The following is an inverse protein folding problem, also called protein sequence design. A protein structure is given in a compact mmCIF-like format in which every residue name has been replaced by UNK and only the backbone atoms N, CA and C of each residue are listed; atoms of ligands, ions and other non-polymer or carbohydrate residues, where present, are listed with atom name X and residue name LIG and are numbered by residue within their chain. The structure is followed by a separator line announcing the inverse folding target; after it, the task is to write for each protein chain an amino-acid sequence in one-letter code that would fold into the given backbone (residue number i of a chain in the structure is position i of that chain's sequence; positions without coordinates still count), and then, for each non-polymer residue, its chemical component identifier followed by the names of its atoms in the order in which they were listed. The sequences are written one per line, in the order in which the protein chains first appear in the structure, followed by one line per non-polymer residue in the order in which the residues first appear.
data_IF_297032332515
#
_entry.id   IF_297032332515
#
_cell.length_a   1.000
_cell.length_b   1.000
_cell.length_c   1.000
_cell.angle_alpha   90.00
_cell.angle_beta   90.00
_cell.angle_gamma   90.00
#
_symmetry.space_group_name_H-M   'P 1'
#
loop_
_entity.id
_entity.type
_entity.pdbx_description
1 polymer ?
#
# COMPACT_ATOMS: atom_id res chain seq x y z
N UNK A 1 -3.42 4.35 -18.59
CA UNK A 1 -2.20 4.46 -18.31
C UNK A 1 -1.68 4.70 -17.06
N UNK A 2 -0.41 3.83 -16.18
CA UNK A 2 -0.25 4.14 -15.16
C UNK A 2 0.61 5.51 -14.91
N UNK A 3 0.19 5.84 -13.76
CA UNK A 3 0.53 7.18 -13.41
C UNK A 3 2.16 7.46 -13.17
N UNK A 4 2.77 8.40 -14.15
CA UNK A 4 4.45 8.17 -14.09
C UNK A 4 4.79 9.72 -13.98
N UNK A 5 6.23 9.89 -13.11
CA UNK A 5 6.24 11.58 -13.24
C UNK A 5 8.52 11.26 -12.64
N UNK A 6 8.92 11.99 -13.19
CA UNK A 6 10.67 11.97 -12.25
C UNK A 6 11.16 10.31 -12.48
N UNK A 7 10.88 9.67 -13.39
CA UNK A 7 11.28 8.44 -13.82
C UNK A 7 10.51 7.52 -12.86
N UNK A 8 9.65 7.69 -12.38
CA UNK A 8 8.93 6.81 -11.39
C UNK A 8 7.33 6.74 -11.69
N UNK A 9 6.97 5.48 -11.70
CA UNK A 9 5.65 4.79 -12.04
C UNK A 9 5.15 4.39 -10.62
N UNK A 10 3.86 4.90 -10.03
CA UNK A 10 3.27 4.29 -9.13
C UNK A 10 1.43 3.87 -9.56
N UNK A 11 1.01 2.91 -8.97
CA UNK A 11 -0.43 2.65 -9.19
C UNK A 11 -0.40 1.91 -7.89
N UNK A 12 -2.19 1.78 -7.81
CA UNK A 12 -3.06 1.54 -7.19
C UNK A 12 -3.54 -0.13 -7.64
N UNK A 13 -3.44 -1.62 -6.92
CA UNK A 13 -4.18 -2.57 -6.74
C UNK A 13 -4.79 -3.22 -6.39
N UNK A 14 -6.23 -3.50 -6.55
CA UNK A 14 -7.43 -4.53 -5.66
C UNK A 14 -7.26 -6.01 -5.78
N UNK A 15 -7.58 -6.39 -4.89
CA UNK A 15 -7.75 -7.89 -5.01
C UNK A 15 -6.27 -9.02 -5.28
N UNK A 16 -6.91 -9.56 -6.71
CA UNK A 16 -5.15 -10.54 -7.06
C UNK A 16 -4.29 -9.70 -8.23
N UNK A 17 -4.53 -8.36 -7.68
CA UNK A 17 -3.39 -7.50 -7.85
C UNK A 17 -3.91 -6.75 -9.54
N UNK A 18 -4.97 -6.57 -9.64
CA UNK A 18 -5.80 -5.80 -10.97
C UNK A 18 -5.29 -4.51 -10.76
N UNK A 19 -4.98 -3.94 -11.02
CA UNK A 19 -4.88 -2.05 -11.68
C UNK A 19 -5.85 -1.92 -11.53
N UNK A 20 -6.20 -0.86 -11.04
CA UNK A 20 -7.23 0.11 -10.27
C UNK A 20 -7.17 1.79 -11.94
N UNK A 21 -8.15 1.28 -12.54
CA UNK A 21 -8.49 2.88 -13.78
C UNK A 21 -8.18 3.78 -13.26
N UNK A 22 -7.26 4.65 -13.38
CA UNK A 22 -6.96 5.80 -13.32
C UNK A 22 -7.40 6.84 -14.06
N UNK A 23 -8.15 8.14 -13.59
CA UNK A 23 -9.24 9.03 -14.51
C UNK A 23 -8.70 10.29 -13.98
N UNK A 24 -8.68 11.41 -14.89
CA UNK A 24 -8.76 12.75 -15.06
C UNK A 24 -7.42 12.92 -14.23
N UNK A 25 -6.78 12.50 -14.68
CA UNK A 25 -4.66 12.40 -14.62
C UNK A 25 -4.56 14.14 -14.76
N UNK A 26 -3.90 14.11 -13.57
CA UNK A 26 -3.61 15.95 -13.56
C UNK A 26 -1.64 15.53 -12.96
N UNK A 27 -0.92 16.16 -14.01
CA UNK A 27 0.62 16.09 -13.92
C UNK A 27 1.37 17.25 -13.40
N UNK A 28 1.79 18.14 -12.45
CA UNK A 28 2.17 19.05 -12.49
C UNK A 28 4.18 18.97 -12.32
N UNK A 29 4.52 19.03 -13.04
CA UNK A 29 6.02 18.51 -13.31
C UNK A 29 6.87 19.88 -12.55
N UNK A 30 6.53 20.87 -12.45
CA UNK A 30 7.40 21.84 -11.81
C UNK A 30 7.13 21.23 -10.24
N UNK A 31 5.94 21.08 -9.50
CA UNK A 31 6.01 20.78 -8.40
C UNK A 31 6.57 18.86 -8.32
N UNK A 32 6.59 18.23 -9.26
CA UNK A 32 7.07 16.55 -9.14
C UNK A 32 5.85 16.31 -8.14
N UNK A 33 4.37 16.82 -8.97
CA UNK A 33 3.14 15.92 -8.38
C UNK A 33 2.70 15.40 -9.04
N UNK A 34 2.05 14.26 -8.63
CA UNK A 34 0.91 13.27 -10.15
C UNK A 34 -0.57 12.98 -9.21
N UNK A 35 -1.55 13.29 -9.47
CA UNK A 35 -2.77 13.29 -9.45
C UNK A 35 -3.68 13.06 -10.26
N UNK A 36 -4.17 11.62 -9.42
CA UNK A 36 -5.54 10.98 -10.19
C UNK A 36 -7.07 10.52 -9.33
N UNK A 37 -8.00 10.36 -9.90
CA UNK A 37 -9.03 9.55 -9.71
C UNK A 37 -8.86 8.42 -9.53
N UNK A 38 -9.40 7.46 -8.68
CA UNK A 38 -9.55 6.02 -8.56
C UNK A 38 -11.14 5.30 -8.26
N UNK A 39 -11.03 4.49 -8.52
CA UNK A 39 -12.55 3.44 -8.18
C UNK A 39 -11.91 3.26 -6.80
N UNK A 40 -12.81 2.89 -5.74
CA UNK A 40 -12.54 1.84 -4.29
C UNK A 40 -13.95 1.72 -3.72
N UNK A 41 -14.21 0.93 -3.42
CA UNK A 41 -15.64 0.49 -2.56
C UNK A 41 -14.57 0.13 -1.37
N UNK A 42 -15.72 1.15 -0.06
CA UNK A 42 -15.51 1.10 1.22
C UNK A 42 -15.01 -0.57 1.90
N UNK A 43 -14.49 -0.73 2.84
CA UNK A 43 -13.81 -2.15 3.05
C UNK A 43 -12.93 -3.06 2.50
N UNK A 44 -12.99 -2.54 0.56
CA UNK A 44 -12.32 -3.11 -0.18
C UNK A 44 -10.56 -3.25 -0.16
N UNK A 45 -9.95 -4.24 0.11
CA UNK A 45 -8.58 -4.21 0.56
C UNK A 45 -7.93 -3.60 -1.08
N UNK A 46 -6.86 -2.90 -1.01
CA UNK A 46 -6.40 -2.59 -1.86
C UNK A 46 -4.60 -2.32 -1.55
N UNK A 47 -3.77 -2.43 -2.46
CA UNK A 47 -2.09 -2.26 -2.28
C UNK A 47 -1.73 -1.30 -3.49
N UNK A 48 -0.68 -0.48 -2.42
CA UNK A 48 0.25 0.56 -3.08
C UNK A 48 0.99 -0.05 -3.94
N UNK A 49 1.81 0.51 -5.41
CA UNK A 49 2.50 -0.10 -5.54
C UNK A 49 3.42 0.77 -6.39
N UNK A 50 5.20 0.65 -6.67
CA UNK A 50 5.67 1.84 -7.45
C UNK A 50 6.58 0.83 -7.66
N UNK A 51 7.59 1.68 -8.54
CA UNK A 51 8.82 1.14 -9.28
C UNK A 51 9.50 2.40 -10.11
N UNK A 52 11.13 1.93 -9.74
CA UNK A 52 12.04 2.78 -10.76
C UNK A 52 12.00 2.55 -12.02
N UNK A 53 11.63 3.55 -12.85
CA UNK A 53 11.64 3.17 -14.73
C UNK A 53 13.14 3.81 -14.92
N UNK A 54 14.40 4.05 -14.04
CA UNK A 54 15.04 4.75 -14.78
C UNK A 54 16.37 3.43 -14.63
N UNK A 55 16.37 3.00 -16.12
CA UNK A 55 16.93 2.06 -16.51
C UNK A 55 18.37 2.70 -16.36
N UNK A 56 19.50 1.59 -15.38
CA UNK A 56 20.29 1.85 -15.65
C UNK A 56 21.38 1.73 -16.90
N UNK A 57 21.08 1.06 -18.09
CA UNK A 57 21.65 0.83 -18.86
C UNK A 57 21.05 1.93 -20.38
N UNK A 58 20.06 2.67 -20.26
CA UNK A 58 19.52 3.44 -21.25
C UNK A 58 19.95 4.85 -21.38
N UNK A 59 20.70 5.24 -20.65
CA UNK A 59 21.84 6.27 -21.34
C UNK A 59 23.43 6.31 -21.01
N UNK A 60 23.48 5.84 -22.20
CA UNK A 60 25.26 5.51 -22.07
C UNK A 60 25.77 7.07 -22.81
N UNK A 61 25.31 7.94 -22.87
CA UNK A 61 25.59 9.10 -23.48
C UNK A 61 25.32 10.34 -22.93
N UNK A 62 25.57 10.59 -21.29
CA UNK A 62 25.58 11.99 -21.01
C UNK A 62 27.11 12.17 -20.94
N UNK A 63 27.30 13.86 -21.73
CA UNK A 63 29.18 13.66 -22.26
C UNK A 63 29.92 14.03 -20.24
N UNK A 64 29.16 14.71 -19.54
CA UNK A 64 28.87 15.04 -18.61
C UNK A 64 29.25 13.19 -17.83
N UNK A 65 30.35 12.89 -17.22
CA UNK A 65 30.14 11.68 -16.49
C UNK A 65 29.53 11.41 -14.97
N UNK A 66 28.73 12.05 -15.19
CA UNK A 66 27.78 11.74 -13.81
C UNK A 66 27.52 10.68 -13.22
N UNK A 67 27.80 10.45 -12.28
CA UNK A 67 27.56 9.18 -11.68
C UNK A 67 25.54 8.77 -11.30
N UNK A 68 25.54 8.34 -12.21
CA UNK A 68 23.78 7.97 -12.49
C UNK A 68 24.20 6.19 -11.34
N UNK A 69 24.93 6.57 -10.24
CA UNK A 69 24.51 5.69 -9.32
C UNK A 69 23.04 4.95 -9.59
N UNK A 70 23.04 3.60 -9.30
CA UNK A 70 21.69 3.01 -9.42
C UNK A 70 21.45 3.58 -7.75
N UNK A 71 20.06 4.04 -7.26
CA UNK A 71 19.78 4.77 -6.41
C UNK A 71 18.55 4.39 -5.17
N UNK A 72 18.93 4.01 -4.07
CA UNK A 72 17.81 3.73 -3.42
C UNK A 72 16.50 4.90 -3.11
N UNK A 73 15.07 3.92 -3.26
CA UNK A 73 14.12 4.77 -3.12
C UNK A 73 13.62 4.40 -2.02
N UNK A 74 12.58 4.94 -1.26
CA UNK A 74 11.91 4.73 -0.36
C UNK A 74 10.51 5.52 -0.28
N UNK A 75 9.43 4.83 -0.11
CA UNK A 75 7.79 5.58 -0.92
C UNK A 75 7.29 6.04 0.51
N UNK A 76 7.10 7.12 1.52
CA UNK A 76 6.55 7.29 2.11
C UNK A 76 4.84 7.47 1.98
N UNK A 77 3.65 6.31 2.39
CA UNK A 77 2.55 6.41 2.13
C UNK A 77 1.76 7.09 3.07
N UNK A 78 0.82 8.09 3.37
CA UNK A 78 -0.12 8.67 3.75
C UNK A 78 -1.81 8.41 3.30
N UNK A 79 -2.64 7.97 4.05
CA UNK A 79 -4.13 7.92 3.93
C UNK A 79 -4.76 8.67 4.56
N UNK A 80 -5.84 9.83 4.39
CA UNK A 80 -7.04 10.23 5.28
C UNK A 80 -6.16 10.99 5.38
N UNK A 81 -4.77 11.69 5.44
CA UNK A 81 -4.10 12.51 6.47
C UNK A 81 -3.13 12.12 7.59
N UNK A 82 -3.34 10.12 7.54
CA UNK A 82 -2.85 9.50 8.26
C UNK A 82 -1.73 8.81 7.62
N UNK A 83 -0.25 9.38 8.53
CA UNK A 83 1.31 8.49 7.92
C UNK A 83 1.12 7.04 8.58
N UNK A 84 1.03 6.25 6.97
CA UNK A 84 1.05 4.52 7.25
C UNK A 84 2.37 4.25 7.75
N UNK A 85 3.50 4.42 7.27
CA UNK A 85 4.68 4.51 7.34
C UNK A 85 5.21 4.09 5.56
N UNK A 86 6.17 3.41 5.60
CA UNK A 86 6.70 3.16 4.15
C UNK A 86 7.41 2.06 3.98
N UNK A 87 8.24 2.24 2.18
CA UNK A 87 8.94 0.56 1.61
C UNK A 87 10.15 1.04 1.22
N UNK A 88 11.11 0.92 1.29
CA UNK A 88 12.29 0.97 0.86
C UNK A 88 12.12 -0.13 -0.12
N UNK A 89 12.72 0.62 -1.96
CA UNK A 89 13.45 -0.29 -2.61
C UNK A 89 14.74 0.17 -3.16
N UNK A 90 14.98 -1.05 -2.75
CA UNK A 90 17.23 -1.32 -3.07
C UNK A 90 17.16 -0.64 -4.50
N UNK A 91 18.39 -0.16 -4.86
CA UNK A 91 18.77 -0.03 -6.34
C UNK A 91 18.82 -1.22 -7.08
N UNK A 92 18.47 -1.00 -8.01
CA UNK A 92 18.62 -2.58 -9.21
C UNK A 92 17.65 -2.97 -9.06
N UNK A 93 16.44 -2.95 -7.76
CA UNK A 93 15.41 -3.85 -8.14
C UNK A 93 14.30 -3.77 -9.02
N UNK A 94 14.52 -4.94 -10.28
CA UNK A 94 13.47 -5.27 -11.35
C UNK A 94 11.85 -5.21 -10.37
N UNK A 95 12.08 -5.52 -9.35
CA UNK A 95 10.35 -5.98 -8.36
C UNK A 95 10.23 -4.58 -7.73
N UNK A 96 9.10 -4.15 -8.15
CA UNK A 96 7.88 -3.16 -7.87
C UNK A 96 7.92 -3.17 -6.13
N UNK A 97 8.06 -2.07 -5.53
CA UNK A 97 7.62 -2.15 -3.97
C UNK A 97 6.20 -2.45 -3.65
N UNK A 98 5.75 -2.75 -2.83
CA UNK A 98 4.26 -3.15 -2.69
C UNK A 98 4.15 -2.49 -1.14
N UNK A 99 3.07 -1.67 -1.24
CA UNK A 99 2.48 -1.20 0.64
C UNK A 99 1.36 -1.97 0.72
N UNK A 100 1.12 -3.06 1.43
CA UNK A 100 -0.39 -3.19 1.22
C UNK A 100 -1.14 -3.44 2.98
N UNK A 101 -0.30 -3.73 3.81
CA UNK A 101 -0.80 -3.68 5.40
C UNK A 101 0.22 -3.37 5.92
N UNK A 102 -0.15 -2.89 7.30
CA UNK A 102 0.08 -2.17 8.27
C UNK A 102 0.66 -3.07 9.29
N UNK A 103 1.84 -3.22 9.86
CA UNK A 103 2.34 -3.76 11.11
C UNK A 103 1.40 -3.53 12.60
N UNK A 104 0.44 -4.06 12.88
CA UNK A 104 -0.01 -3.69 14.21
C UNK A 104 0.32 -4.54 15.16
N UNK A 105 0.95 -5.49 15.40
CA UNK A 105 1.96 -6.31 16.00
C UNK A 105 2.99 -7.23 15.50
N UNK A 106 3.63 -7.44 16.46
CA UNK A 106 4.87 -8.66 15.66
C UNK A 106 4.02 -9.96 14.94
N UNK A 107 3.12 -10.51 15.26
CA UNK A 107 2.47 -11.59 14.59
C UNK A 107 1.32 -11.10 13.98
N UNK A 108 0.98 -9.65 13.44
CA UNK A 108 -0.45 -9.33 13.45
C UNK A 108 -0.19 -8.11 12.29
N UNK A 109 -0.53 -8.15 11.32
CA UNK A 109 -1.27 -7.21 10.53
C UNK A 109 -2.36 -6.45 9.92
N UNK A 110 -2.87 -5.40 9.83
CA UNK A 110 -3.81 -4.99 9.43
C UNK A 110 -3.97 -4.46 7.72
N UNK A 111 -4.64 -5.58 6.56
CA UNK A 111 -4.92 -4.95 5.18
C UNK A 111 -5.18 -3.30 5.14
N UNK A 112 -4.68 -2.92 3.87
CA UNK A 112 -5.13 -1.29 4.01
C UNK A 112 -6.87 -1.92 3.05
N UNK A 113 -7.63 -1.07 3.82
CA UNK A 113 -8.79 -0.99 3.14
C UNK A 113 -9.16 0.29 2.80
N UNK A 114 -10.36 0.62 1.82
CA UNK A 114 -10.59 1.96 1.48
C UNK A 114 -11.73 2.16 2.40
N UNK A 115 -11.53 3.57 3.06
CA UNK A 115 -12.28 4.30 4.02
C UNK A 115 -13.84 4.18 3.72
N UNK A 116 -14.22 3.82 4.94
CA UNK A 116 -16.09 4.57 4.88
C UNK A 116 -16.34 6.27 4.63
N UNK A 117 -16.32 6.65 3.34
CA UNK A 117 -16.32 7.95 3.28
C UNK A 117 -17.83 8.43 3.67
N UNK A 118 -18.45 9.01 4.35
CA UNK A 118 -19.81 10.22 4.11
C UNK A 118 -20.35 10.22 2.80
N UNK A 119 -21.30 9.55 2.30
CA UNK A 119 -22.09 9.84 0.52
C UNK A 119 -22.00 11.09 0.95
N UNK A 120 -22.15 12.35 1.77
CA UNK A 120 -22.04 13.51 1.65
C UNK A 120 -20.86 14.33 1.29
N UNK A 121 -19.76 13.76 1.73
CA UNK A 121 -18.44 13.98 1.71
C UNK A 121 -18.21 14.24 -0.29
N UNK A 122 -19.01 15.32 -0.77
CA UNK A 122 -18.59 15.60 -2.13
C UNK A 122 -17.54 15.97 -2.52
N UNK A 123 -17.24 16.53 -3.84
CA UNK A 123 -16.17 16.93 -4.59
C UNK A 123 -16.06 18.87 -3.89
N UNK A 124 -16.52 18.87 -2.87
CA UNK A 124 -16.19 20.38 -2.13
C UNK A 124 -15.35 20.28 -1.16
N UNK A 125 -14.85 21.53 -1.28
CA UNK A 125 -13.58 22.62 0.01
C UNK A 125 -13.11 21.87 1.33
N UNK A 126 -14.14 21.48 2.14
CA UNK A 126 -13.50 20.63 3.23
C UNK A 126 -13.23 18.63 2.94
N UNK A 127 -13.13 18.52 1.83
CA UNK A 127 -12.71 16.98 1.51
C UNK A 127 -11.00 16.82 1.81
N UNK A 128 -10.30 17.65 2.14
CA UNK A 128 -9.18 17.79 1.68
C UNK A 128 -7.82 17.22 1.90
N UNK A 129 -8.79 15.90 3.06
CA UNK A 129 -7.93 14.90 3.79
C UNK A 129 -8.42 13.43 3.34
N UNK A 130 -9.93 13.56 3.69
CA UNK A 130 -10.65 12.04 3.42
C UNK A 130 -10.97 11.73 2.12
N UNK A 131 -10.38 10.58 1.56
CA UNK A 131 -10.45 9.82 0.57
C UNK A 131 -9.40 10.29 -0.34
N UNK A 132 -8.21 10.17 0.63
CA UNK A 132 -6.90 10.45 -0.12
C UNK A 132 -6.24 9.57 0.19
N UNK A 133 -4.68 9.52 -0.86
CA UNK A 133 -4.07 8.03 -0.91
C UNK A 133 -2.73 8.98 -1.09
N UNK A 134 -2.02 9.25 -0.69
CA UNK A 134 -0.59 10.15 -0.96
C UNK A 134 0.85 8.98 -0.41
N UNK A 135 1.15 9.01 -1.89
CA UNK A 135 2.81 8.59 -1.50
C UNK A 135 3.66 9.13 -1.96
N UNK A 136 4.66 10.08 -0.93
CA UNK A 136 5.73 10.85 -1.14
C UNK A 136 7.24 9.54 -1.94
N UNK A 137 7.60 9.62 -3.06
CA UNK A 137 8.85 8.94 -2.90
C UNK A 137 10.15 9.98 -3.02
N UNK A 138 11.29 9.26 -2.36
CA UNK A 138 12.39 9.90 -1.86
C UNK A 138 13.59 9.18 -2.53
N UNK A 139 14.99 9.60 -2.68
CA UNK A 139 16.21 9.21 -2.93
C UNK A 139 16.44 9.08 -1.16
N UNK A 140 16.92 7.76 -1.07
CA UNK A 140 17.21 7.62 0.32
C UNK A 140 18.96 7.32 0.47
N UNK A 141 19.79 7.41 1.41
CA UNK A 141 21.13 6.53 1.51
C UNK A 141 20.21 5.48 2.44
N UNK A 142 20.89 4.48 2.08
CA UNK A 142 21.21 3.09 3.35
C UNK A 142 22.05 3.03 3.79
N UNK A 143 22.40 3.35 5.20
CA UNK A 143 23.42 3.50 6.40
C UNK A 143 24.03 2.20 6.53
N UNK A 144 25.14 2.30 6.10
CA UNK A 144 26.30 1.17 6.04
C UNK A 144 25.67 0.31 7.45
N UNK A 145 25.51 1.06 8.21
CA UNK A 145 25.40 0.57 9.65
C UNK A 145 24.13 -0.27 10.45
N UNK A 146 23.57 -0.94 9.03
CA UNK A 146 22.33 -1.61 8.43
C UNK A 146 22.17 -2.41 9.84
N UNK A 147 22.57 -2.78 10.72
CA UNK A 147 21.77 -3.35 11.90
C UNK A 147 20.99 -3.11 12.55
N UNK A 148 20.01 -3.94 12.17
CA UNK A 148 18.04 -3.32 12.80
C UNK A 148 18.74 -2.64 14.48
N UNK A 149 18.70 -1.69 14.69
CA UNK A 149 18.99 -0.98 15.93
C UNK A 149 17.50 -0.96 16.68
N UNK A 150 16.92 -1.63 17.16
CA UNK A 150 15.48 -1.84 18.04
C UNK A 150 15.82 -0.15 18.67
N UNK A 151 15.59 0.94 18.22
CA UNK A 151 15.29 1.98 19.48
C UNK A 151 15.47 3.47 18.16
N UNK A 152 14.95 3.38 16.89
CA UNK A 152 15.12 5.26 16.38
C UNK A 152 13.16 5.05 16.10
N UNK A 153 12.18 4.53 16.39
CA UNK A 153 11.30 4.07 15.78
C UNK A 153 10.59 5.94 16.98
N UNK A 154 11.40 6.68 17.25
CA UNK A 154 10.97 8.36 17.87
C UNK A 154 10.94 9.17 16.83
N UNK A 155 10.86 9.24 15.39
CA UNK A 155 10.48 10.02 14.77
C UNK A 155 9.24 10.33 14.21
N UNK A 156 8.48 9.46 14.43
CA UNK A 156 7.04 9.27 14.65
C UNK A 156 5.85 9.80 15.41
N UNK A 157 5.76 11.02 15.67
CA UNK A 157 5.12 11.28 17.17
C UNK A 157 3.66 11.18 16.89
N UNK A 158 2.90 10.07 17.00
CA UNK A 158 1.26 10.06 16.63
C UNK A 158 0.72 10.79 17.50
N UNK A 159 -0.21 11.18 16.65
CA UNK A 159 -1.19 11.79 17.02
C UNK A 159 -2.19 11.51 17.99
N UNK A 160 -2.33 11.40 19.48
CA UNK A 160 -3.16 10.91 20.22
C UNK A 160 -4.56 11.00 19.41
N UNK A 161 -4.99 9.60 19.43
CA UNK A 161 -5.97 9.44 18.78
C UNK A 161 -6.14 8.36 17.25
N UNK A 162 -5.03 8.93 16.90
CA UNK A 162 -4.98 7.62 16.02
C UNK A 162 -5.29 6.09 16.15
N UNK A 163 -6.02 5.33 15.21
CA UNK A 163 -6.31 3.67 15.40
C UNK A 163 -5.41 3.09 15.08
N UNK A 164 -4.33 3.46 14.86
CA UNK A 164 -2.51 2.99 15.18
C UNK A 164 -1.66 3.01 15.74
N UNK A 165 -2.16 3.91 17.36
CA UNK A 165 -1.36 4.47 17.92
C UNK A 165 -0.44 3.34 18.64
N UNK A 166 -1.04 2.31 18.77
CA UNK A 166 -0.40 1.10 19.49
C UNK A 166 0.53 0.53 18.82
N UNK A 167 0.99 0.23 17.49
CA UNK A 167 1.37 -0.35 16.60
C UNK A 167 2.59 0.09 16.64
N UNK A 168 3.73 -0.85 17.43
CA UNK A 168 5.36 -0.74 17.09
C UNK A 168 5.62 -1.26 15.89
N UNK A 169 6.66 -0.06 15.19
CA UNK A 169 6.63 -0.76 13.81
C UNK A 169 7.52 -1.75 14.08
N UNK A 170 7.51 -3.27 13.79
CA UNK A 170 8.38 -4.40 13.68
C UNK A 170 9.62 -4.51 13.50
N UNK A 171 10.01 -3.32 12.13
CA UNK A 171 11.19 -4.23 11.33
C UNK A 171 10.97 -2.42 10.89
N UNK A 172 12.47 -1.62 11.37
CA UNK A 172 13.04 -0.35 10.84
C UNK A 172 14.38 -0.34 10.13
N UNK A 173 14.14 -0.04 8.71
CA UNK A 173 15.54 -0.08 7.75
C UNK A 173 15.96 1.46 8.23
N UNK A 174 17.12 1.86 9.25
CA UNK A 174 16.93 3.47 8.83
C UNK A 174 17.38 3.80 7.51
N UNK A 175 16.77 5.35 7.16
CA UNK A 175 17.10 5.69 6.06
C UNK A 175 17.21 6.76 6.01
N UNK A 176 18.42 7.81 5.79
CA UNK A 176 18.47 9.39 5.35
C UNK A 176 18.31 9.42 4.16
N UNK A 177 16.96 9.61 4.05
CA UNK A 177 16.51 11.43 3.08
C UNK A 177 16.93 12.20 2.46
N UNK A 178 17.58 11.48 1.46
CA UNK A 178 18.17 12.95 0.93
C UNK A 178 17.61 13.66 -0.66
N UNK A 179 16.29 13.75 -0.85
CA UNK A 179 15.65 14.91 -1.72
C UNK A 179 14.20 13.53 -2.03
N UNK A 180 12.83 14.65 -1.94
CA UNK A 180 11.62 14.09 -2.32
C UNK A 180 11.96 14.20 -4.02
N UNK A 181 11.49 13.28 -4.72
CA UNK A 181 11.52 13.39 -6.31
C UNK A 181 10.28 13.34 -7.28
N UNK A 182 9.33 12.63 -6.41
CA UNK A 182 8.11 12.40 -6.67
C UNK A 182 6.83 12.55 -5.28
N UNK A 183 5.45 12.95 -5.75
CA UNK A 183 4.14 12.54 -5.23
C UNK A 183 3.71 12.62 -6.33
N UNK A 184 2.52 11.41 -5.50
CA UNK A 184 1.34 10.41 -6.31
C UNK A 184 0.42 10.50 -5.24
N UNK A 185 -0.82 11.53 -5.74
CA UNK A 185 -2.05 11.30 -5.21
C UNK A 185 -2.88 10.84 -5.80
N UNK A 186 -3.47 9.52 -4.75
CA UNK A 186 -4.73 8.90 -5.58
C UNK A 186 -5.69 9.41 -5.10
N UNK A 187 -6.74 10.00 -5.55
CA UNK A 187 -8.49 10.58 -4.81
C UNK A 187 -9.07 8.94 -5.23
N UNK A 188 -9.84 8.47 -4.15
CA UNK A 188 -10.61 7.46 -4.23
C UNK A 188 -11.71 7.67 -4.02
N UNK A 189 -12.68 7.42 -4.64
CA UNK A 189 -14.69 7.43 -4.24
C UNK A 189 -15.29 6.28 -4.77
N UNK A 190 -16.44 5.57 -4.63
CA UNK A 190 -17.05 4.77 -5.26
C UNK A 190 -17.45 5.44 -6.66
N UNK A 191 -17.52 4.08 -7.26
CA UNK A 191 -17.54 4.10 -9.00
C UNK A 191 -18.58 5.05 -9.63
N UNK A 192 -20.32 5.05 -8.70
CA UNK A 192 -21.42 5.76 -8.92
C UNK A 192 -20.76 7.57 -8.70
N UNK A 193 -20.17 7.64 -7.54
CA UNK A 193 -19.98 8.72 -7.57
C UNK A 193 -19.01 9.37 -8.50
N UNK A 194 -17.85 8.71 -9.08
CA UNK A 194 -17.11 9.29 -10.14
C UNK A 194 -18.11 9.68 -11.73
N UNK A 195 -18.93 8.10 -11.71
CA UNK A 195 -19.73 8.80 -12.78
C UNK A 195 -20.87 10.13 -12.95
N UNK A 196 -21.37 10.31 -11.76
CA UNK A 196 -22.50 11.44 -11.04
C UNK A 196 -21.40 12.78 -11.23
N UNK A 197 -19.84 12.38 -10.86
CA UNK A 197 -19.36 14.05 -11.41
C UNK A 197 -18.60 13.91 -12.62
N UNK A 198 -19.49 13.07 -13.40
CA UNK A 198 -18.73 13.06 -15.07
C UNK A 198 -16.92 13.10 -15.11
N UNK A 199 -16.40 11.94 -13.93
CA UNK A 199 -15.34 11.76 -13.86
C UNK A 199 -14.48 10.42 -14.51
N UNK A 200 -15.51 9.66 -14.51
CA UNK A 200 -15.56 8.20 -15.25
C UNK A 200 -16.84 8.39 -15.78
N UNK A 201 -16.19 7.30 -17.10
CA UNK A 201 -17.35 7.25 -18.05
C UNK A 201 -18.51 6.61 -17.24
N UNK A 202 -20.09 6.55 -17.85
CA UNK A 202 -20.92 6.56 -17.55
C UNK A 202 -21.61 5.44 -18.64
N UNK A 203 -20.89 3.89 -18.11
CA UNK A 203 -21.27 2.80 -19.14
C UNK A 203 -22.79 2.87 -19.06
N UNK A 204 -23.45 3.48 -19.62
CA UNK A 204 -24.93 3.12 -20.13
C UNK A 204 -25.32 1.92 -20.37
N UNK A 205 -26.07 0.89 -19.41
CA UNK A 205 -26.30 -0.36 -19.48
C UNK A 205 -26.27 -0.56 -21.18
N UNK A 206 -25.64 -1.52 -21.62
CA UNK A 206 -26.12 -1.51 -22.98
C UNK A 206 -27.42 -2.51 -22.90
N UNK A 207 -28.75 -1.80 -22.74
CA UNK A 207 -29.62 -2.47 -23.06
C UNK A 207 -30.21 -2.18 -24.21
N UNK A 208 -29.75 -3.44 -25.14
CA UNK A 208 -30.94 -3.69 -26.70
C UNK A 208 -31.86 -4.36 -25.98
N UNK A 209 -33.15 -3.91 -25.07
CA UNK A 209 -34.41 -5.01 -25.26
C UNK A 209 -35.21 -3.36 -25.04
N UNK A 210 -35.00 -2.97 -25.79
CA UNK A 210 -36.29 -2.34 -26.88
C UNK A 210 -37.66 -3.34 -26.23
N UNK A 211 -37.82 -2.52 -25.28
CA UNK A 211 -39.43 -3.41 -24.88
C UNK A 211 -40.02 -3.90 -26.58
N UNK A 212 -40.37 -5.02 -26.98
CA UNK A 212 -41.31 -5.22 -27.93
C UNK A 212 -42.77 -4.89 -27.35
N UNK A 213 -43.21 -3.95 -27.73
CA UNK A 213 -43.65 -3.08 -27.40
C UNK A 213 -45.13 -3.78 -28.64
N UNK A 214 -45.66 -4.82 -28.71
CA UNK A 214 -46.37 -5.42 -29.28
C UNK A 214 -46.72 -6.82 -29.00
N UNK A 215 -45.74 -8.21 -28.22
CA UNK A 215 -46.43 -9.15 -28.50
C UNK A 215 -48.14 -9.50 -27.00
N UNK A 216 -48.91 -9.29 -27.78
CA UNK A 216 -49.71 -8.87 -26.79
C UNK A 216 -50.15 -10.93 -26.57
N UNK A 217 -49.60 -10.98 -25.11
CA UNK A 217 -49.79 -12.25 -24.97
C UNK A 217 -51.24 -12.55 -24.65
N UNK A 218 -52.13 -13.58 -25.35
CA UNK A 218 -53.16 -14.34 -25.39
C UNK A 218 -52.75 -14.72 -23.68
N UNK A 219 -54.15 -14.49 -22.91
CA UNK A 219 -54.30 -15.12 -21.50
C UNK A 219 -53.86 -16.62 -21.70
N UNK A 220 -53.44 -16.70 -20.50
CA UNK A 220 -53.63 -18.28 -20.15
C UNK A 220 -54.56 -18.26 -19.56
N UNK A 221 -55.40 -19.87 -20.08
CA UNK A 221 -56.71 -20.17 -19.91
C UNK A 221 -56.75 -20.74 -18.53
N UNK A 222 -57.79 -20.37 -16.77
CA UNK A 222 -57.91 -21.09 -15.76
C UNK A 222 -58.81 -22.51 -16.50
N UNK A 223 -57.93 -23.41 -16.03
CA UNK A 223 -58.45 -24.52 -15.63
C UNK A 223 -57.36 -25.53 -15.45
N UNK A 224 -56.87 -26.01 -14.74
CA UNK A 224 -56.04 -27.21 -14.18
C UNK A 224 -55.96 -27.23 -12.93
N UNK A 225 -57.06 -27.52 -11.81
CA UNK A 225 -56.53 -28.10 -10.56
C UNK A 225 -55.61 -29.70 -10.57
N UNK A 226 -54.68 -29.47 -9.64
CA UNK A 226 -53.93 -30.49 -9.50
C UNK A 226 -53.55 -30.13 -8.27
N UNK A 227 -54.36 -30.72 -6.72
CA UNK A 227 -53.52 -30.99 -6.03
C UNK A 227 -52.46 -32.12 -6.06
N UNK A 228 -51.66 -31.82 -4.92
CA UNK A 228 -50.96 -32.81 -4.25
C UNK A 228 -50.07 -32.39 -2.88
N UNK A 229 -50.26 -32.60 -1.83
CA UNK A 229 -49.59 -33.60 -1.69
C UNK A 229 -48.51 -33.41 -0.90
N UNK A 230 -48.35 -32.55 0.39
CA UNK A 230 -47.79 -33.05 1.80
C UNK A 230 -46.49 -34.13 1.36
N UNK A 231 -45.20 -33.44 2.23
CA UNK A 231 -44.11 -34.12 2.84
C UNK A 231 -43.29 -32.81 3.64
N UNK A 232 -43.55 -32.81 5.32
CA UNK A 232 -43.11 -32.95 5.95
C UNK A 232 -41.83 -34.15 6.01
N UNK A 233 -41.15 -33.51 7.13
CA UNK A 233 -39.94 -34.37 7.62
C UNK A 233 -38.38 -33.70 7.47
N UNK A 234 -37.83 -34.05 8.41
CA UNK A 234 -35.81 -34.01 8.25
C UNK A 234 -35.02 -33.04 9.15
N UNK A 235 -35.74 -32.86 10.38
CA UNK A 235 -34.63 -32.43 11.36
C UNK A 235 -33.70 -33.55 11.09
N UNK A 236 -32.31 -32.83 10.81
CA UNK A 236 -31.21 -33.91 11.48
C UNK A 236 -29.92 -32.12 11.70
N UNK A 237 -30.03 -33.02 13.27
CA UNK A 237 -29.39 -32.59 14.21
C UNK A 237 -27.91 -32.98 14.19
N UNK A 238 -27.32 -32.22 13.30
CA UNK A 238 -25.59 -33.40 13.48
C UNK A 238 -24.74 -32.27 14.16
N UNK A 239 -24.54 -32.41 15.27
CA UNK A 239 -23.96 -32.01 16.44
C UNK A 239 -22.41 -32.76 15.84
N UNK A 240 -21.48 -32.30 14.90
CA UNK A 240 -20.19 -32.66 15.05
C UNK A 240 -19.16 -31.88 15.93
N UNK A 241 -19.21 -32.48 17.24
CA UNK A 241 -18.19 -32.28 18.29
C UNK A 241 -16.78 -32.23 16.87
N UNK A 242 -15.68 -31.05 17.56
CA UNK A 242 -14.38 -30.75 17.32
C UNK A 242 -13.64 -32.33 18.22
N UNK A 243 -12.64 -32.59 17.27
CA UNK A 243 -11.92 -33.40 18.21
C UNK A 243 -10.97 -32.49 19.00
N UNK A 244 -10.79 -33.25 20.43
CA UNK A 244 -9.91 -32.56 21.14
C UNK A 244 -8.24 -33.04 21.13
N UNK A 245 -7.84 -31.99 20.69
CA UNK A 245 -6.67 -31.62 20.52
C UNK A 245 -5.64 -32.28 21.70
N UNK A 246 -5.56 -33.42 22.06
CA UNK A 246 -4.32 -34.40 22.73
C UNK A 246 -3.14 -33.41 22.01
N UNK A 247 -2.09 -32.34 22.81
CA UNK A 247 -0.97 -32.09 22.99
C UNK A 247 0.10 -33.09 23.49
N UNK A 248 0.71 -34.24 22.45
CA UNK A 248 1.85 -34.31 22.80
C UNK A 248 2.65 -33.92 23.22
N UNK A 249 2.79 -33.70 24.31
CA UNK A 249 4.44 -33.64 25.20
C UNK A 249 5.35 -34.46 24.16
N UNK A 250 6.26 -34.02 23.64
CA UNK A 250 7.04 -34.29 22.53
C UNK A 250 8.73 -33.40 23.17
N UNK A 251 9.05 -34.22 24.10
CA UNK A 251 10.24 -34.07 24.66
C UNK A 251 11.73 -34.78 23.81
N UNK A 252 12.04 -33.49 22.94
CA UNK A 252 13.25 -33.87 22.28
C UNK A 252 14.78 -33.02 22.90
N UNK A 253 15.17 -33.21 23.65
CA UNK A 253 16.74 -33.11 24.16
C UNK A 253 17.63 -33.87 22.84
N UNK A 254 17.83 -32.75 22.24
CA UNK A 254 19.30 -33.02 21.34
C UNK A 254 20.20 -32.08 21.48
N UNK A 255 21.13 -32.20 22.18
CA UNK A 255 21.98 -30.98 22.30
C UNK A 255 23.09 -32.15 21.39
N UNK A 256 23.26 -31.47 20.27
CA UNK A 256 24.66 -31.37 19.49
C UNK A 256 25.34 -30.08 19.92
N UNK A 257 26.35 -30.04 20.04
CA UNK A 257 27.79 -29.62 20.37
C UNK A 257 28.10 -29.72 18.62
N UNK A 258 28.12 -28.60 18.51
CA UNK A 258 29.12 -28.29 16.83
C UNK A 258 29.98 -27.48 17.35
N UNK A 259 31.18 -27.41 18.09
CA UNK A 259 32.62 -26.63 18.39
C UNK A 259 33.28 -26.18 16.48
N UNK A 260 32.72 -25.53 15.86
CA UNK A 260 33.41 -25.00 15.11
C UNK A 260 34.50 -23.98 14.95
N UNK A 261 35.66 -23.87 15.36
CA UNK A 261 36.48 -22.96 16.13
C UNK A 261 36.81 -21.80 14.99
N UNK A 262 36.16 -20.62 15.81
CA UNK A 262 36.31 -19.34 14.67
C UNK A 262 38.21 -19.01 14.42
N UNK A 263 38.71 -19.25 13.55
CA UNK A 263 39.79 -18.63 13.17
C UNK A 263 39.03 -16.65 13.16
N UNK A 264 40.06 -16.29 14.56
CA UNK A 264 40.46 -15.09 14.45
C UNK A 264 41.23 -14.62 13.93
N UNK A 265 40.79 -13.77 12.59
CA UNK A 265 41.52 -13.21 11.97
C UNK A 265 42.40 -11.67 12.56
N UNK A 266 44.01 -11.68 12.66
CA UNK A 266 44.07 -10.40 13.44
C UNK A 266 43.32 -9.41 12.67
N UNK A 267 42.97 -8.74 13.46
CA UNK A 267 42.25 -6.83 13.36
C UNK A 267 43.61 -6.07 13.08
N UNK A 268 43.91 -5.57 11.72
CA UNK A 268 45.01 -4.79 11.20
C UNK A 268 44.43 -3.03 11.54
N UNK A 269 44.38 -2.96 12.73
CA UNK A 269 44.51 -1.30 13.31
C UNK A 269 45.60 -0.74 12.77
N UNK A 270 45.41 -0.29 12.00
CA UNK A 270 45.99 1.44 11.80
C UNK A 270 45.82 2.32 10.81
N UNK A 271 44.60 3.55 11.10
CA UNK A 271 44.94 4.86 10.35
C UNK A 271 44.41 5.86 11.41
N UNK A 272 45.61 6.78 11.26
CA UNK A 272 45.09 7.76 12.10
C UNK A 272 43.86 8.90 12.28
N UNK A 273 43.41 8.80 13.30
CA UNK A 273 42.55 10.18 13.83
C UNK A 273 43.36 10.92 13.37
N UNK A 274 42.56 12.07 12.78
CA UNK A 274 42.81 12.80 12.36
C UNK A 274 40.76 13.75 13.10
N UNK A 275 41.02 14.76 14.04
CA UNK A 275 39.76 15.47 14.53
C UNK A 275 39.20 16.54 13.04
N UNK A 276 38.30 15.76 12.16
CA UNK A 276 38.16 17.07 11.48
C UNK A 276 36.34 17.17 12.17
N UNK A 277 36.19 18.43 12.18
CA UNK A 277 35.15 19.42 13.04
C UNK A 277 33.77 19.15 12.17
N UNK A 278 33.26 18.40 12.19
CA UNK A 278 31.88 18.51 11.54
C UNK A 278 30.93 19.39 11.88
N UNK A 279 29.90 19.96 11.25
CA UNK A 279 29.19 21.05 11.58
C UNK A 279 27.98 20.57 12.34
N UNK A 280 27.97 21.33 12.86
CA UNK A 280 26.37 21.14 13.75
C UNK A 280 25.62 21.51 13.26
N UNK A 281 24.10 20.33 13.16
CA UNK A 281 22.93 20.82 12.52
C UNK A 281 22.55 21.91 13.24
N UNK A 282 22.22 23.18 13.12
CA UNK A 282 21.71 24.27 13.16
C UNK A 282 19.85 23.70 13.40
N UNK A 283 19.51 23.32 14.76
CA UNK A 283 18.01 22.77 15.22
C UNK A 283 17.31 24.45 15.40
N UNK A 284 16.41 24.59 14.41
CA UNK A 284 15.31 25.49 13.71
C UNK A 284 14.12 25.27 14.82
N UNK A 285 14.38 25.88 15.76
CA UNK A 285 13.03 25.96 16.70
C UNK A 285 12.11 27.22 16.24
N UNK A 286 10.69 26.64 15.87
CA UNK A 286 9.74 27.50 15.60
C UNK A 286 9.23 27.76 16.76
N UNK A 287 9.42 29.29 17.22
CA UNK A 287 8.20 29.55 18.34
C UNK A 287 6.41 29.73 17.53
N UNK A 288 5.68 28.80 17.95
CA UNK A 288 4.52 29.41 17.92
C UNK A 288 3.84 29.98 19.32
#
# INVERSE_FOLDING_TARGET
MPLQINGVEAWITVGDKVRVVEYAVDIDEDMGVATCWISGEPGQPFAIRWRDLTDPIASPSSPCGGDYTARDLSGFVMMDGYELGGRVLQARSHASAIFSRIATSPTSCLPLTFSTLPRTAGIGGDWKTLGTISLDVHVVQIGEGNRLHEGYSSYYRRYEGSPLSSATPFSSTEVTSVRKIATFVFKYRPLEVLRYHCIAPITVPSTPLIPRLGNKRRAPDPDSDSDSMSQESGEDDTMSRPPSLVFAESDSDSSQDFGRPLRIRPSRDSYDQQPGRYPQAKRLRFHL
#
